data_IF_838214343870
#
_entry.id   IF_838214343870
#
_cell.length_a   1.000
_cell.length_b   1.000
_cell.length_c   1.000
_cell.angle_alpha   90.00
_cell.angle_beta   90.00
_cell.angle_gamma   90.00
#
_symmetry.space_group_name_H-M   'P 1'
#
loop_
_entity.id
_entity.type
_entity.pdbx_description
1 polymer ?
#
# COMPACT_ATOMS: atom_id res chain seq x y z
N UNK A 1 -2.96 -78.98 28.69
CA UNK A 1 -1.54 -78.52 28.02
C UNK A 1 -1.98 -77.12 27.29
N UNK A 2 -1.39 -76.00 28.18
CA UNK A 2 -2.21 -75.05 27.77
C UNK A 2 -0.85 -73.98 27.15
N UNK A 3 -0.70 -73.72 26.19
CA UNK A 3 -0.06 -72.59 25.50
C UNK A 3 -0.28 -71.40 25.25
N UNK A 4 -0.26 -70.26 26.75
CA UNK A 4 -0.32 -69.46 25.96
C UNK A 4 0.51 -68.41 25.86
N UNK A 5 0.27 -67.64 24.30
CA UNK A 5 1.39 -67.28 23.45
C UNK A 5 1.34 -65.96 24.07
N UNK A 6 2.31 -65.45 24.64
CA UNK A 6 2.93 -63.93 24.76
C UNK A 6 2.80 -62.86 24.00
N UNK A 7 2.20 -62.37 23.50
CA UNK A 7 2.29 -61.42 22.59
C UNK A 7 2.86 -60.06 22.89
N UNK A 8 4.16 -60.16 22.77
CA UNK A 8 5.10 -59.20 23.15
C UNK A 8 4.55 -57.45 22.71
N UNK A 9 4.30 -56.63 23.50
CA UNK A 9 3.94 -55.51 23.15
C UNK A 9 4.89 -54.68 22.81
N UNK A 10 5.35 -54.34 22.08
CA UNK A 10 6.94 -54.05 20.70
C UNK A 10 6.24 -52.65 20.20
N UNK A 11 5.08 -52.40 19.78
CA UNK A 11 4.56 -51.47 18.88
C UNK A 11 3.86 -49.71 20.01
N UNK A 12 4.62 -50.33 21.54
CA UNK A 12 4.20 -49.02 22.07
C UNK A 12 5.17 -47.76 21.82
N UNK A 13 6.25 -47.81 21.80
CA UNK A 13 7.45 -46.72 21.54
C UNK A 13 7.45 -46.47 20.10
N UNK A 14 6.59 -46.56 19.13
CA UNK A 14 6.75 -46.12 17.68
C UNK A 14 5.81 -44.90 17.89
N UNK A 15 4.63 -45.52 18.51
CA UNK A 15 3.33 -44.17 18.70
C UNK A 15 3.63 -43.36 19.72
N UNK A 16 4.36 -43.43 20.46
CA UNK A 16 5.00 -42.36 21.36
C UNK A 16 5.88 -41.43 20.73
N UNK A 17 6.45 -42.01 19.66
CA UNK A 17 7.98 -41.00 18.96
C UNK A 17 6.56 -40.18 17.86
N UNK A 18 6.02 -40.62 17.02
CA UNK A 18 4.98 -40.48 15.58
C UNK A 18 4.06 -39.12 16.65
N UNK A 19 3.47 -39.36 17.82
CA UNK A 19 2.89 -38.12 18.45
C UNK A 19 3.66 -37.04 18.55
N UNK A 20 4.95 -37.03 19.36
CA UNK A 20 5.97 -36.10 19.74
C UNK A 20 6.33 -35.42 18.25
N UNK A 21 6.81 -36.15 17.12
CA UNK A 21 6.88 -35.45 15.95
C UNK A 21 5.91 -34.65 15.36
N UNK A 22 5.01 -35.14 15.49
CA UNK A 22 3.28 -34.39 15.29
C UNK A 22 3.23 -33.12 15.99
N UNK A 23 3.63 -32.89 16.89
CA UNK A 23 3.33 -31.73 18.23
C UNK A 23 4.39 -30.36 17.85
N UNK A 24 5.92 -31.40 17.10
CA UNK A 24 7.07 -30.23 17.26
C UNK A 24 6.78 -29.59 15.52
N UNK A 25 5.71 -30.03 14.83
CA UNK A 25 5.67 -29.54 13.41
C UNK A 25 5.01 -28.56 13.52
N UNK A 26 3.61 -28.55 14.82
CA UNK A 26 2.66 -27.26 15.02
C UNK A 26 3.10 -25.95 15.76
N UNK A 27 3.95 -26.19 16.53
CA UNK A 27 4.86 -24.86 16.88
C UNK A 27 5.94 -23.61 15.98
N UNK A 28 5.75 -24.11 14.84
CA UNK A 28 6.85 -23.12 13.95
C UNK A 28 5.62 -22.35 12.90
N UNK A 29 4.47 -22.13 13.18
CA UNK A 29 3.88 -21.37 12.73
C UNK A 29 3.24 -20.23 13.62
N UNK A 30 3.73 -19.95 14.77
CA UNK A 30 3.38 -19.19 15.65
C UNK A 30 4.12 -17.89 15.47
N UNK A 31 5.24 -17.55 15.01
CA UNK A 31 5.85 -16.28 15.25
C UNK A 31 5.22 -15.07 14.17
N UNK A 32 4.84 -14.29 15.33
CA UNK A 32 4.14 -13.20 14.44
C UNK A 32 5.04 -11.98 13.66
N UNK A 33 4.68 -11.87 12.33
CA UNK A 33 5.36 -10.81 11.63
C UNK A 33 5.90 -9.72 12.58
N UNK A 34 7.30 -9.28 11.85
CA UNK A 34 6.93 -7.51 12.60
C UNK A 34 6.50 -6.72 11.78
N UNK A 35 6.02 -5.62 12.80
CA UNK A 35 5.65 -4.58 11.97
C UNK A 35 5.97 -3.92 10.82
N UNK A 36 5.28 -3.41 9.75
CA UNK A 36 5.42 -3.21 8.42
C UNK A 36 6.01 -1.51 8.76
N UNK A 37 6.96 -1.04 9.57
CA UNK A 37 7.60 -0.30 9.92
C UNK A 37 7.91 0.34 8.42
N UNK A 38 8.63 0.05 7.34
CA UNK A 38 8.98 0.50 5.95
C UNK A 38 7.89 0.96 5.08
N UNK A 39 7.05 0.13 5.31
CA UNK A 39 5.76 0.56 4.47
C UNK A 39 4.84 1.56 5.04
N UNK A 40 4.71 1.53 6.37
CA UNK A 40 4.14 2.58 6.98
C UNK A 40 4.78 4.30 6.88
N UNK A 41 6.02 4.32 6.95
CA UNK A 41 7.13 4.95 6.75
C UNK A 41 6.75 5.56 5.15
N UNK A 42 6.80 4.52 4.01
CA UNK A 42 6.92 5.05 2.74
C UNK A 42 5.58 5.50 2.37
N UNK A 43 4.14 5.34 3.24
CA UNK A 43 2.77 5.67 2.88
C UNK A 43 3.05 7.13 3.42
N UNK A 44 3.31 7.58 4.67
CA UNK A 44 3.64 9.05 5.12
C UNK A 44 4.70 9.91 4.12
N UNK A 45 5.68 9.64 3.89
CA UNK A 45 6.40 10.28 2.77
C UNK A 45 5.55 10.56 1.75
N UNK A 46 5.01 9.81 0.89
CA UNK A 46 3.52 9.56 -0.27
C UNK A 46 3.01 10.70 0.17
N UNK A 47 2.44 10.64 1.12
CA UNK A 47 1.43 11.51 1.86
C UNK A 47 1.82 13.40 1.97
N UNK A 48 3.34 13.46 2.42
CA UNK A 48 3.42 14.15 2.75
C UNK A 48 4.16 15.00 1.51
N UNK A 49 4.67 14.12 0.42
CA UNK A 49 4.76 14.51 -1.14
C UNK A 49 3.82 15.11 -2.02
N UNK A 50 2.55 14.37 -1.81
CA UNK A 50 1.54 14.79 -2.03
C UNK A 50 1.22 16.06 -1.44
N UNK A 51 0.61 16.23 -0.41
CA UNK A 51 0.73 17.47 -0.03
C UNK A 51 1.46 18.48 -0.19
N UNK A 52 3.05 18.66 -0.23
CA UNK A 52 3.84 19.23 -0.82
C UNK A 52 3.39 20.12 -2.13
N UNK A 53 3.06 19.15 -2.77
CA UNK A 53 2.65 19.28 -4.82
C UNK A 53 1.09 19.83 -4.97
N UNK A 54 0.70 20.03 -3.55
CA UNK A 54 -0.65 21.00 -4.01
C UNK A 54 -1.92 19.56 -4.05
N UNK A 55 -1.71 18.54 -3.83
CA UNK A 55 -2.62 18.06 -3.99
C UNK A 55 -4.26 17.87 -3.40
N UNK A 56 -3.95 18.67 -1.89
CA UNK A 56 -5.48 19.37 -1.30
C UNK A 56 -6.30 19.89 -2.37
N UNK A 57 -5.76 20.33 -3.38
CA UNK A 57 -6.52 21.64 -4.37
C UNK A 57 -6.69 21.05 -5.20
N UNK A 58 -6.32 20.33 -6.09
CA UNK A 58 -6.29 19.21 -8.01
C UNK A 58 -6.84 17.60 -7.27
N UNK A 59 -6.73 17.09 -6.47
CA UNK A 59 -6.63 15.71 -6.11
C UNK A 59 -7.04 15.68 -4.91
N UNK A 60 -7.92 16.06 -4.31
CA UNK A 60 -8.23 16.21 -2.78
C UNK A 60 -9.22 14.70 -2.28
N UNK A 61 -9.75 14.03 -3.19
CA UNK A 61 -10.05 12.85 -3.17
C UNK A 61 -9.27 11.24 -2.46
N UNK A 62 -8.59 11.51 -3.84
CA UNK A 62 -7.47 10.36 -3.83
C UNK A 62 -6.39 10.87 -2.32
N UNK A 63 -6.09 12.04 -2.16
CA UNK A 63 -5.35 12.23 -0.50
C UNK A 63 -6.15 11.95 0.32
N UNK A 64 -7.43 12.37 0.36
CA UNK A 64 -8.38 11.71 1.57
C UNK A 64 -8.20 10.27 1.89
N UNK A 65 -8.56 9.84 0.77
CA UNK A 65 -8.19 8.01 0.13
C UNK A 65 -7.02 7.57 1.23
N UNK A 66 -5.61 7.91 0.55
CA UNK A 66 -4.53 7.77 1.19
C UNK A 66 -4.61 7.90 2.59
N UNK A 67 -4.85 8.98 3.23
CA UNK A 67 -4.57 9.07 4.50
C UNK A 67 -6.09 8.52 5.41
N UNK A 68 -6.82 7.76 4.85
CA UNK A 68 -7.55 6.91 5.10
C UNK A 68 -7.05 5.46 5.35
N UNK A 69 -6.44 5.37 4.28
CA UNK A 69 -5.82 3.71 4.58
C UNK A 69 -5.01 4.37 5.48
N UNK A 70 -4.14 4.79 5.66
CA UNK A 70 -3.03 4.82 6.68
C UNK A 70 -3.29 4.74 8.04
N UNK A 71 -4.68 5.34 8.11
CA UNK A 71 -4.90 4.98 9.84
C UNK A 71 -5.71 3.74 9.59
N UNK A 72 -6.35 3.57 8.86
CA UNK A 72 -6.78 1.85 8.52
C UNK A 72 -5.72 1.12 9.23
N UNK A 73 -4.06 1.22 8.30
CA UNK A 73 -2.61 0.42 8.43
C UNK A 73 -2.62 0.56 10.16
N UNK A 74 -2.61 2.34 10.74
CA UNK A 74 -2.09 2.21 12.35
C UNK A 74 -3.22 1.19 13.22
N UNK A 75 -4.71 0.92 12.66
CA UNK A 75 -5.36 0.50 13.25
C UNK A 75 -4.93 -1.01 13.55
N UNK A 76 -4.68 -1.48 12.50
CA UNK A 76 -4.24 -3.16 12.15
C UNK A 76 -2.75 -3.37 12.58
N UNK A 77 -2.19 -2.18 12.93
CA UNK A 77 -0.68 -2.44 14.16
C UNK A 77 -1.03 -2.55 15.29
N UNK A 78 -1.98 -2.10 15.86
CA UNK A 78 -2.40 -2.00 16.93
C UNK A 78 -3.36 -3.16 17.63
N UNK A 79 -3.90 -3.54 16.21
CA UNK A 79 -4.41 -5.44 16.33
C UNK A 79 -3.54 -6.38 16.29
N UNK A 80 -2.27 -5.76 16.40
CA UNK A 80 -1.67 -6.65 16.19
C UNK A 80 -1.75 -8.02 14.63
N UNK A 81 -2.44 -7.36 13.56
CA UNK A 81 -2.59 -7.96 12.41
C UNK A 81 -2.13 -7.41 10.99
N UNK A 82 -0.36 -7.74 11.06
CA UNK A 82 0.41 -7.12 10.17
C UNK A 82 0.76 -7.12 8.81
N UNK A 83 -0.28 -8.30 8.41
CA UNK A 83 -0.22 -8.21 7.05
C UNK A 83 -1.28 -7.75 6.55
N UNK A 84 -2.34 -7.43 7.26
CA UNK A 84 -3.01 -6.54 7.34
C UNK A 84 -2.86 -4.68 7.38
N UNK A 85 -2.31 -4.39 8.06
CA UNK A 85 -1.40 -2.90 8.30
C UNK A 85 -0.14 -3.10 7.38
N UNK A 86 0.60 -3.92 6.32
CA UNK A 86 1.22 -3.69 5.55
C UNK A 86 -0.01 -3.66 3.74
N UNK A 87 -0.22 -4.14 4.04
CA UNK A 87 -1.20 -3.94 2.81
C UNK A 87 -2.16 -2.87 2.56
N UNK A 88 -2.65 -1.96 3.63
CA UNK A 88 -3.13 -0.86 3.99
C UNK A 88 -2.16 0.57 3.83
N UNK A 89 -1.01 0.28 4.68
CA UNK A 89 0.28 0.91 4.28
C UNK A 89 0.53 0.78 2.64
N UNK A 90 0.64 -0.21 2.23
CA UNK A 90 0.80 -0.04 0.27
C UNK A 90 -0.18 0.65 -0.52
N UNK A 91 -1.54 0.26 -0.17
CA UNK A 91 -2.69 0.77 -0.59
C UNK A 91 -3.11 2.11 -0.52
N UNK A 92 -2.24 3.08 0.79
CA UNK A 92 -2.08 4.37 1.07
C UNK A 92 -1.28 4.91 0.13
N UNK A 93 -0.17 4.40 0.23
CA UNK A 93 1.15 4.53 -0.53
C UNK A 93 0.54 5.24 -2.13
N UNK A 94 -0.16 4.45 -2.44
CA UNK A 94 -0.38 4.27 -4.17
C UNK A 94 -1.04 5.13 -4.20
N UNK A 95 -2.31 5.69 -3.41
CA UNK A 95 -3.70 7.26 -3.64
C UNK A 95 -2.48 8.05 -3.37
N UNK A 96 -1.74 7.74 -2.55
CA UNK A 96 -1.29 9.44 -2.25
C UNK A 96 -0.31 10.00 -3.73
N UNK A 97 0.32 8.52 -4.06
CA UNK A 97 1.48 8.29 -5.42
C UNK A 97 0.17 8.98 -6.48
N UNK A 98 -1.16 8.52 -6.69
CA UNK A 98 -1.94 9.45 -7.92
C UNK A 98 -2.31 10.40 -7.26
N UNK A 99 -2.58 10.61 -6.15
CA UNK A 99 -2.86 12.30 -5.78
C UNK A 99 -1.81 13.19 -6.49
N UNK A 100 -0.42 12.59 -6.10
CA UNK A 100 0.66 13.59 -6.54
C UNK A 100 0.57 14.04 -8.49
N UNK A 101 0.59 12.58 -8.89
CA UNK A 101 0.23 12.22 -10.40
C UNK A 101 -0.73 13.23 -10.93
N UNK A 102 -2.06 13.08 -9.94
CA UNK A 102 -3.07 13.53 -11.00
C UNK A 102 -3.03 15.06 -10.61
N UNK A 103 -2.21 15.27 -9.99
CA UNK A 103 -1.64 16.88 -9.21
C UNK A 103 -0.84 17.75 -10.76
N UNK A 104 0.10 17.06 -10.81
CA UNK A 104 1.02 17.38 -11.78
C UNK A 104 0.58 17.58 -13.03
N UNK A 105 -0.81 16.40 -13.27
CA UNK A 105 -1.16 16.66 -14.83
C UNK A 105 -2.34 17.49 -14.83
N UNK A 106 -3.09 18.13 -13.79
CA UNK A 106 -3.96 19.32 -13.83
C UNK A 106 -3.41 20.85 -13.67
N UNK A 107 -2.08 20.66 -13.12
CA UNK A 107 -1.19 21.93 -13.14
C UNK A 107 -0.60 22.09 -14.54
N UNK A 108 -0.23 21.08 -15.23
CA UNK A 108 0.51 20.56 -16.82
C UNK A 108 -1.01 21.28 -17.72
N UNK A 109 -2.04 20.98 -17.53
CA UNK A 109 -3.29 21.00 -18.28
C UNK A 109 -3.30 22.62 -18.18
N UNK A 110 -3.28 23.53 -17.38
CA UNK A 110 -3.27 24.56 -16.91
C UNK A 110 -2.75 25.92 -17.54
N UNK A 111 -1.30 25.39 -17.12
CA UNK A 111 -0.15 25.76 -17.99
C UNK A 111 -0.61 26.12 -19.49
N UNK A 112 -0.87 24.78 -20.05
CA UNK A 112 -1.01 24.53 -21.66
C UNK A 112 -2.06 25.43 -21.94
N UNK A 113 -2.99 25.78 -21.45
CA UNK A 113 -4.20 26.19 -21.53
C UNK A 113 -3.95 28.02 -21.84
N UNK A 114 -2.80 28.20 -20.68
CA UNK A 114 -2.83 29.24 -20.80
C UNK A 114 -1.48 29.74 -22.01
N UNK A 115 -1.34 28.93 -22.12
CA UNK A 115 -0.21 29.09 -23.13
C UNK A 115 -0.81 28.88 -24.54
N UNK A 116 -1.52 28.13 -24.72
CA UNK A 116 -2.84 28.53 -26.17
C UNK A 116 -3.43 29.96 -26.17
N UNK A 117 -4.23 30.38 -24.89
CA UNK A 117 -4.88 31.31 -25.08
C UNK A 117 -3.87 32.59 -25.69
N UNK A 118 -2.39 32.31 -24.80
CA UNK A 118 -1.39 33.35 -25.28
C UNK A 118 -0.88 33.00 -26.79
N UNK A 119 -1.23 32.20 -27.37
CA UNK A 119 -0.94 32.02 -29.17
C UNK A 119 -2.13 32.61 -29.56
N UNK A 120 -3.28 32.60 -29.35
CA UNK A 120 -4.04 32.55 -29.91
C UNK A 120 -4.01 34.30 -30.00
N UNK A 121 -3.83 35.20 -28.85
CA UNK A 121 -3.73 36.70 -28.22
C UNK A 121 -2.77 37.39 -29.46
N UNK A 122 -1.79 36.35 -29.75
CA UNK A 122 -0.27 37.16 -30.48
C UNK A 122 -0.87 36.72 -32.18
N UNK A 123 -1.50 35.58 -32.28
CA UNK A 123 -2.22 35.34 -33.66
C UNK A 123 -2.99 36.55 -34.13
N UNK A 124 -3.99 36.93 -33.34
CA UNK A 124 -5.06 38.52 -33.67
C UNK A 124 -4.12 39.35 -33.53
N UNK A 125 -3.04 39.74 -32.70
CA UNK A 125 -2.33 41.21 -33.07
C UNK A 125 -1.61 41.07 -33.81
N UNK A 126 -0.81 40.02 -34.63
CA UNK A 126 -0.52 39.93 -35.94
C UNK A 126 -1.28 40.17 -36.77
N UNK A 127 -2.76 39.43 -36.82
CA UNK A 127 -3.52 40.19 -38.16
C UNK A 127 -3.62 41.35 -38.14
N UNK A 128 -4.27 41.85 -36.73
CA UNK A 128 -4.90 43.30 -36.76
C UNK A 128 -3.36 44.23 -37.68
N UNK A 129 -2.13 44.37 -37.11
CA UNK A 129 -0.71 45.12 -37.22
C UNK A 129 -0.36 44.40 -38.64
N UNK A 130 -0.96 43.55 -39.28
CA UNK A 130 -1.11 43.59 -41.28
C UNK A 130 -2.13 43.90 -41.71
N UNK A 131 -2.58 44.04 -41.46
CA UNK A 131 -4.18 45.08 -41.88
C UNK A 131 -3.95 46.17 -41.69
N UNK A 132 -3.05 47.13 -40.87
CA UNK A 132 -2.70 48.15 -40.80
C UNK A 132 -1.56 49.01 -41.56
N UNK A 133 -1.71 47.92 -42.82
CA UNK A 133 -0.59 48.26 -43.80
C UNK A 133 -1.23 48.24 -44.89
#
# INVERSE_FOLDING_TARGET
>A
MNTTSRVKPRLRPLIAAGLMGVLMLLAACASMPPAPDSALDAAKVAISNAEKADAGQFAGAELGEAREKLASADSAVREENMIVAERFAQESRVQAELASARTASAKAAAVNKEMEHGADALTEEMQRAGEAK
#
